data_IF_319626293459
#
_entry.id   IF_319626293459
#
_cell.length_a   1.000
_cell.length_b   1.000
_cell.length_c   1.000
_cell.angle_alpha   90.00
_cell.angle_beta   90.00
_cell.angle_gamma   90.00
#
_symmetry.space_group_name_H-M   'P 1'
#
loop_
_entity.id
_entity.type
_entity.pdbx_description
1 polymer ?
#
# COMPACT_ATOMS: atom_id res chain seq x y z
N UNK A 1 -19.38 10.48 -27.40
CA UNK A 1 -19.96 9.51 -27.74
C UNK A 1 -19.89 8.35 -26.84
N UNK A 2 -20.75 8.20 -25.74
CA UNK A 2 -20.16 7.14 -24.97
C UNK A 2 -20.29 5.74 -24.89
N UNK A 3 -19.12 5.11 -25.50
CA UNK A 3 -19.52 3.59 -25.63
C UNK A 3 -19.65 2.52 -24.49
N UNK A 4 -20.82 2.38 -24.61
CA UNK A 4 -20.79 1.76 -23.61
C UNK A 4 -20.31 0.21 -23.50
N UNK A 5 -19.29 -0.15 -23.33
CA UNK A 5 -19.01 -1.66 -23.49
C UNK A 5 -19.70 -2.45 -22.94
N UNK A 6 -20.33 -3.41 -23.37
CA UNK A 6 -21.80 -4.42 -23.01
C UNK A 6 -20.89 -4.92 -21.97
N UNK A 7 -21.47 -5.22 -21.10
CA UNK A 7 -21.36 -6.02 -19.46
C UNK A 7 -20.87 -7.76 -20.05
N UNK A 8 -21.17 -8.12 -20.71
CA UNK A 8 -20.77 -9.35 -21.00
C UNK A 8 -19.94 -9.62 -21.57
N UNK A 9 -19.20 -8.03 -22.12
CA UNK A 9 -17.70 -8.08 -22.91
C UNK A 9 -16.84 -8.08 -21.97
N UNK A 10 -16.96 -7.11 -21.00
CA UNK A 10 -16.20 -6.67 -19.86
C UNK A 10 -15.47 -8.16 -18.86
N UNK A 11 -16.29 -9.09 -18.90
CA UNK A 11 -15.45 -10.21 -18.49
C UNK A 11 -14.56 -11.37 -19.40
N UNK A 12 -14.33 -10.72 -20.43
CA UNK A 12 -13.06 -10.99 -21.53
C UNK A 12 -12.43 -10.41 -20.99
N UNK A 13 -12.31 -8.90 -21.47
CA UNK A 13 -11.40 -7.98 -21.30
C UNK A 13 -10.54 -8.06 -20.22
N UNK A 14 -11.48 -8.24 -18.82
CA UNK A 14 -10.82 -8.47 -17.13
C UNK A 14 -9.94 -9.25 -17.47
N UNK A 15 -10.20 -10.95 -18.05
CA UNK A 15 -9.52 -12.03 -18.18
C UNK A 15 -8.07 -11.79 -19.11
N UNK A 16 -8.35 -11.14 -20.22
CA UNK A 16 -7.41 -10.85 -21.16
C UNK A 16 -6.17 -9.25 -20.28
N UNK A 17 -6.50 -8.54 -19.41
CA UNK A 17 -5.51 -7.96 -18.65
C UNK A 17 -5.39 -8.00 -17.56
N UNK A 18 -5.79 -8.78 -16.78
CA UNK A 18 -5.96 -9.18 -15.49
C UNK A 18 -5.57 -10.53 -15.38
N UNK A 19 -4.16 -11.14 -14.91
CA UNK A 19 -3.80 -12.30 -14.51
C UNK A 19 -4.46 -12.47 -12.77
N UNK A 20 -5.17 -13.41 -12.67
CA UNK A 20 -5.18 -14.17 -11.16
C UNK A 20 -3.88 -15.02 -10.63
N UNK A 21 -3.32 -15.20 -10.03
CA UNK A 21 -2.46 -16.19 -9.80
C UNK A 21 -2.27 -15.78 -8.25
N UNK A 22 -2.31 -17.09 -7.46
CA UNK A 22 -2.27 -17.14 -5.77
C UNK A 22 -2.76 -15.60 -5.28
N UNK A 23 -3.89 -15.86 -6.04
CA UNK A 23 -4.70 -14.47 -5.18
C UNK A 23 -4.44 -13.37 -5.20
N UNK A 24 -3.35 -12.83 -5.87
CA UNK A 24 -2.75 -11.64 -6.46
C UNK A 24 -3.40 -11.37 -7.60
N UNK A 25 -4.09 -10.59 -8.37
CA UNK A 25 -4.26 -9.81 -9.31
C UNK A 25 -2.89 -8.78 -10.30
N UNK A 26 -2.65 -9.52 -11.01
CA UNK A 26 -1.65 -8.37 -11.69
C UNK A 26 -2.58 -8.11 -13.02
N UNK A 27 -1.69 -6.91 -13.11
CA UNK A 27 -2.29 -6.15 -14.67
C UNK A 27 -1.54 -5.55 -15.62
N UNK A 28 -1.43 -6.07 -16.76
CA UNK A 28 -0.31 -5.55 -17.75
C UNK A 28 -0.99 -4.00 -17.93
N UNK A 29 -0.30 -3.06 -17.55
CA UNK A 29 -0.50 -1.84 -17.76
C UNK A 29 0.45 -1.54 -19.06
N UNK A 30 -0.80 -0.49 -19.98
CA UNK A 30 0.26 -0.52 -21.39
C UNK A 30 1.00 0.61 -21.06
N UNK A 31 2.47 0.88 -21.62
CA UNK A 31 3.22 1.81 -21.46
C UNK A 31 2.89 3.51 -21.41
N UNK A 32 1.66 3.86 -22.26
CA UNK A 32 1.15 4.74 -22.50
C UNK A 32 0.31 5.73 -21.50
N UNK A 33 0.31 4.75 -20.29
CA UNK A 33 -0.55 5.14 -18.76
C UNK A 33 0.36 5.94 -18.40
N UNK A 34 0.21 7.43 -18.38
CA UNK A 34 0.95 8.43 -17.64
C UNK A 34 -0.11 7.86 -16.02
N UNK A 35 0.96 7.58 -15.22
CA UNK A 35 0.61 7.21 -14.13
C UNK A 35 0.37 8.92 -13.83
N UNK A 36 -0.89 9.59 -13.31
CA UNK A 36 -1.85 10.49 -12.31
C UNK A 36 -0.97 9.87 -11.15
N UNK A 37 -0.10 11.17 -10.92
CA UNK A 37 0.47 11.19 -9.11
C UNK A 37 -1.09 11.22 -8.38
N UNK A 38 -1.43 9.76 -7.50
CA UNK A 38 -2.08 10.58 -7.00
C UNK A 38 -1.50 11.07 -5.82
N UNK A 39 -1.99 12.36 -5.37
CA UNK A 39 -1.19 13.29 -4.57
C UNK A 39 -2.41 12.84 -3.65
N UNK A 40 -1.83 11.89 -2.98
CA UNK A 40 -2.53 11.78 -1.09
C UNK A 40 -2.61 13.11 -0.81
N UNK A 41 -3.77 14.11 -0.99
CA UNK A 41 -4.26 14.93 0.28
C UNK A 41 -4.15 14.75 1.34
N UNK A 42 -3.15 14.67 1.56
CA UNK A 42 -3.27 15.35 3.47
C UNK A 42 -3.86 15.66 3.83
N UNK A 43 -4.90 15.82 3.64
CA UNK A 43 -5.94 17.07 4.36
C UNK A 43 -5.85 16.49 6.04
N UNK A 44 -4.64 17.01 6.60
CA UNK A 44 -4.49 17.14 7.80
C UNK A 44 -4.98 18.60 8.37
N UNK A 45 -6.01 18.13 9.31
CA UNK A 45 -6.54 19.41 10.41
C UNK A 45 -5.40 19.36 10.96
N UNK A 46 -4.07 20.06 10.56
CA UNK A 46 -3.47 21.24 11.81
C UNK A 46 -3.80 22.89 11.28
N UNK A 47 -4.42 23.15 11.51
CA UNK A 47 -4.70 24.97 11.79
C UNK A 47 -3.26 25.63 10.85
N UNK A 48 -3.64 26.53 10.30
CA UNK A 48 -3.09 27.70 9.52
C UNK A 48 -1.77 27.93 10.39
N UNK A 49 -0.50 27.53 10.44
CA UNK A 49 0.38 28.63 10.44
C UNK A 49 1.04 28.65 9.27
N UNK A 50 1.27 29.48 8.46
CA UNK A 50 2.11 30.13 7.86
C UNK A 50 3.97 29.68 8.33
N UNK A 51 4.33 28.60 7.70
CA UNK A 51 5.82 27.95 8.47
C UNK A 51 6.53 28.54 6.88
N UNK A 52 7.11 29.94 7.41
CA UNK A 52 8.23 30.42 6.30
C UNK A 52 9.31 29.03 6.16
N UNK A 53 10.18 28.98 5.03
CA UNK A 53 11.09 28.26 5.04
C UNK A 53 11.91 27.87 5.66
N UNK A 54 12.00 27.36 6.57
CA UNK A 54 13.50 27.24 7.68
C UNK A 54 13.32 25.45 8.00
N UNK A 55 14.21 24.87 7.24
CA UNK A 55 15.13 23.49 7.27
C UNK A 55 16.16 23.36 8.16
N UNK A 56 15.43 23.80 9.79
CA UNK A 56 16.28 23.50 10.92
C UNK A 56 16.01 22.45 11.38
N UNK A 57 16.80 21.13 11.23
CA UNK A 57 16.56 19.97 12.16
C UNK A 57 15.92 20.27 13.05
N UNK A 58 14.42 19.75 12.82
CA UNK A 58 13.60 19.06 14.26
C UNK A 58 14.50 17.65 14.55
N UNK A 59 15.49 17.39 14.64
CA UNK A 59 16.08 16.00 15.55
C UNK A 59 15.39 15.23 16.17
N UNK A 60 13.90 15.02 15.51
CA UNK A 60 12.90 13.84 15.74
C UNK A 60 13.70 12.48 15.86
N UNK A 61 14.38 12.61 17.12
CA UNK A 61 15.44 11.18 17.25
C UNK A 61 14.11 10.09 18.22
N UNK A 62 12.76 9.57 17.12
CA UNK A 62 11.85 8.60 17.55
C UNK A 62 12.92 7.30 18.22
N UNK A 63 13.29 7.25 19.28
CA UNK A 63 13.61 5.65 19.15
C UNK A 63 13.46 4.88 18.69
N UNK A 64 13.91 3.61 17.97
CA UNK A 64 13.49 2.37 17.83
C UNK A 64 12.57 1.55 18.69
N UNK A 65 11.13 1.34 18.05
CA UNK A 65 9.74 0.65 18.29
C UNK A 65 9.64 -0.86 17.79
N UNK A 66 9.10 -1.76 18.89
CA UNK A 66 8.55 -2.43 18.59
C UNK A 66 6.96 -2.34 17.99
N UNK A 67 6.56 -2.40 17.00
CA UNK A 67 5.44 -2.22 16.82
C UNK A 67 4.29 -3.66 16.18
N UNK A 68 3.18 -3.53 16.30
CA UNK A 68 2.47 -5.00 16.04
C UNK A 68 1.24 -4.51 15.19
N UNK A 69 1.27 -4.73 13.97
CA UNK A 69 0.10 -4.09 13.06
C UNK A 69 -0.96 -5.49 12.96
N UNK A 70 -1.95 -5.55 14.23
CA UNK A 70 -3.17 -5.97 13.72
C UNK A 70 -4.19 -6.08 12.66
N UNK A 71 -4.36 -7.02 11.76
CA UNK A 71 -5.13 -7.04 10.09
C UNK A 71 -6.03 -7.75 10.61
N UNK A 72 -7.68 -7.88 10.32
CA UNK A 72 -8.41 -8.55 10.25
C UNK A 72 -8.97 -8.21 9.09
N UNK A 73 -8.58 -9.10 7.81
CA UNK A 73 -9.67 -8.97 6.61
C UNK A 73 -9.13 -9.93 5.57
N UNK A 74 -9.58 -9.78 4.40
CA UNK A 74 -9.04 -10.33 2.98
C UNK A 74 -7.53 -9.94 2.64
N UNK A 75 -7.51 -10.43 1.54
CA UNK A 75 -5.96 -10.29 0.81
C UNK A 75 -5.72 -8.64 0.05
N UNK A 76 -7.46 -8.84 -0.12
CA UNK A 76 -7.33 -6.91 -0.49
C UNK A 76 -6.78 -6.29 1.25
N UNK A 77 -7.32 -6.33 1.89
CA UNK A 77 -7.28 -5.84 3.16
C UNK A 77 -5.72 -5.72 3.45
N UNK A 78 -5.13 -6.69 3.68
CA UNK A 78 -3.62 -6.52 3.85
C UNK A 78 -2.75 -6.28 3.22
N UNK A 79 -2.80 -6.03 2.17
CA UNK A 79 -1.51 -5.71 1.11
C UNK A 79 -1.66 -4.21 1.32
N UNK A 80 -2.21 -3.17 1.33
CA UNK A 80 -2.10 -2.01 1.79
C UNK A 80 -0.73 -1.60 3.06
N UNK A 81 -0.91 -2.55 4.06
CA UNK A 81 -0.37 -2.51 5.23
C UNK A 81 1.28 -3.12 4.99
N UNK A 82 1.38 -4.16 4.20
CA UNK A 82 2.94 -3.94 3.54
C UNK A 82 3.95 -2.47 3.23
N UNK A 83 3.48 -1.88 2.63
CA UNK A 83 3.88 -0.45 2.25
C UNK A 83 4.06 -0.17 3.41
N UNK A 84 3.10 0.36 4.68
CA UNK A 84 3.28 1.26 6.06
C UNK A 84 4.23 -0.10 6.53
N UNK A 85 4.11 -0.78 6.54
CA UNK A 85 4.94 -1.82 7.83
C UNK A 85 6.79 -1.51 6.96
N UNK A 86 7.04 -1.51 5.50
CA UNK A 86 8.12 -1.09 4.99
C UNK A 86 8.72 -0.06 5.31
N UNK A 87 7.97 1.20 5.29
CA UNK A 87 7.90 2.35 5.72
C UNK A 87 8.97 2.69 7.25
N UNK A 88 7.89 1.87 8.09
CA UNK A 88 8.47 1.86 9.49
C UNK A 88 9.52 1.10 9.70
N UNK A 89 9.58 -0.19 9.15
CA UNK A 89 10.80 -0.54 9.18
C UNK A 89 12.28 0.46 8.54
N UNK A 90 11.97 0.93 7.25
CA UNK A 90 12.77 2.08 6.99
C UNK A 90 13.33 2.55 8.01
N UNK A 91 12.61 3.70 8.76
CA UNK A 91 12.91 4.52 10.15
C UNK A 91 13.54 3.73 11.37
N UNK A 92 13.84 2.71 10.68
CA UNK A 92 14.34 1.97 11.92
C UNK A 92 13.78 1.40 13.33
N UNK A 93 12.52 1.18 13.21
CA UNK A 93 11.45 0.39 13.92
C UNK A 93 11.56 -0.95 13.82
N UNK A 94 11.45 -2.38 14.47
CA UNK A 94 10.58 -3.54 14.23
C UNK A 94 9.50 -3.76 13.66
N UNK A 95 8.79 -4.56 12.59
CA UNK A 95 7.54 -4.84 13.00
C UNK A 95 7.38 -5.69 12.41
N UNK A 96 6.33 -6.11 13.01
CA UNK A 96 5.41 -7.39 13.01
C UNK A 96 4.08 -7.43 12.37
N UNK A 97 3.93 -8.18 11.69
CA UNK A 97 2.28 -8.22 10.71
C UNK A 97 1.74 -9.55 11.67
N UNK A 98 0.77 -9.19 12.42
CA UNK A 98 -0.64 -10.00 12.89
C UNK A 98 -1.85 -10.54 12.06
N UNK A 99 -1.75 -11.56 11.55
CA UNK A 99 -3.31 -11.78 10.29
C UNK A 99 -3.32 -13.11 10.30
N UNK A 100 -4.42 -13.67 9.15
CA UNK A 100 -4.72 -15.14 9.43
C UNK A 100 -3.30 -15.96 8.88
N UNK A 101 -2.66 -16.99 9.23
CA UNK A 101 -1.88 -17.71 9.06
C UNK A 101 -1.44 -17.92 7.56
N UNK A 102 -2.26 -17.96 6.64
CA UNK A 102 -2.38 -18.12 5.03
C UNK A 102 -1.69 -16.99 4.47
N UNK A 103 -1.45 -15.79 5.40
CA UNK A 103 -0.45 -14.91 4.57
C UNK A 103 1.05 -15.04 5.21
N UNK A 104 1.07 -15.97 5.88
CA UNK A 104 2.50 -15.69 6.82
C UNK A 104 3.56 -16.04 5.65
N UNK A 105 3.66 -16.92 4.56
CA UNK A 105 4.82 -16.73 4.00
C UNK A 105 4.72 -15.44 2.65
N UNK A 106 3.53 -14.71 2.36
CA UNK A 106 3.73 -13.61 1.86
C UNK A 106 4.68 -12.72 2.42
N UNK A 107 4.34 -12.28 3.79
CA UNK A 107 5.16 -11.70 4.55
C UNK A 107 6.54 -11.81 4.77
N UNK A 108 7.23 -12.93 5.02
CA UNK A 108 8.41 -13.23 4.90
C UNK A 108 9.14 -13.14 3.81
N UNK A 109 8.26 -13.44 2.29
CA UNK A 109 8.66 -13.17 1.19
C UNK A 109 9.05 -11.33 0.69
N UNK A 110 8.06 -11.15 1.17
CA UNK A 110 8.32 -9.10 1.32
C UNK A 110 9.29 -8.74 2.27
N UNK A 111 10.14 -9.53 3.28
CA UNK A 111 11.18 -9.05 4.28
C UNK A 111 10.30 -8.72 5.45
N UNK A 112 9.07 -8.72 5.44
CA UNK A 112 8.27 -8.41 7.33
C UNK A 112 7.93 -9.63 7.69
N UNK A 113 8.10 -9.18 8.73
CA UNK A 113 8.22 -9.92 10.41
C UNK A 113 6.54 -10.47 10.53
N UNK A 114 6.60 -11.80 10.38
CA UNK A 114 5.18 -12.41 11.01
C UNK A 114 4.68 -13.05 12.43
N UNK A 115 3.75 -12.62 12.80
CA UNK A 115 3.28 -13.24 13.97
C UNK A 115 2.41 -14.15 13.86
#
# INVERSE_FOLDING_TARGET
MDEKVPIRNMRKLLRELATVKDGTVRFEVPEDVKSQSLDFGVESAYNDVIIEEHVDAIDNHIPPLQIVMLIVGTQGDVQPFVAIGKGLHACGHRVRLATHSDFKEFFLNVGLEFF
#
